data_IF_339400526541
#
_entry.id   IF_339400526541
#
_cell.length_a   1.000
_cell.length_b   1.000
_cell.length_c   1.000
_cell.angle_alpha   90.00
_cell.angle_beta   90.00
_cell.angle_gamma   90.00
#
_symmetry.space_group_name_H-M   'P 1'
#
loop_
_entity.id
_entity.type
_entity.pdbx_description
1 polymer ?
#
# COMPACT_ATOMS: atom_id res chain seq x y z
N UNK A 1 3.11 -14.27 -10.52
CA UNK A 1 1.45 -13.69 -10.14
C UNK A 1 0.01 -13.70 -11.25
N UNK A 2 -0.98 -13.75 -10.33
CA UNK A 2 -2.21 -14.06 -11.58
C UNK A 2 -2.93 -12.90 -12.14
N UNK A 3 -3.30 -12.39 -12.72
CA UNK A 3 -4.29 -11.68 -13.47
C UNK A 3 -5.44 -10.96 -11.78
N UNK A 4 -5.99 -12.11 -11.58
CA UNK A 4 -6.87 -11.94 -10.45
C UNK A 4 -6.64 -11.62 -9.49
N UNK A 5 -5.43 -12.06 -9.12
CA UNK A 5 -4.60 -10.83 -7.71
C UNK A 5 -3.82 -9.79 -7.93
N UNK A 6 -3.61 -9.30 -8.76
CA UNK A 6 -3.46 -7.98 -9.11
C UNK A 6 -4.52 -7.53 -9.30
N UNK A 7 -5.67 -7.65 -10.11
CA UNK A 7 -6.51 -6.85 -9.89
C UNK A 7 -7.32 -6.63 -8.56
N UNK A 8 -7.27 -7.84 -7.25
CA UNK A 8 -7.57 -7.81 -6.07
C UNK A 8 -6.92 -6.71 -5.70
N UNK A 9 -5.37 -7.00 -5.56
CA UNK A 9 -4.53 -5.59 -4.71
C UNK A 9 -5.39 -4.08 -4.91
N UNK A 10 -4.99 -4.08 -6.91
CA UNK A 10 -5.50 -2.88 -7.02
C UNK A 10 -6.97 -2.24 -7.16
N UNK A 11 -8.14 -2.57 -7.02
CA UNK A 11 -9.16 -2.80 -6.71
C UNK A 11 -9.03 -2.37 -5.46
N UNK A 12 -8.71 -3.38 -4.09
CA UNK A 12 -8.48 -3.13 -2.85
C UNK A 12 -8.50 -1.72 -2.02
N UNK A 13 -6.97 -1.91 -2.93
CA UNK A 13 -6.45 -0.30 -2.42
C UNK A 13 -6.85 0.81 -2.65
N UNK A 14 -7.32 1.09 -4.49
CA UNK A 14 -8.54 2.13 -4.87
C UNK A 14 -9.49 2.66 -3.68
N UNK A 15 -10.33 1.38 -3.64
CA UNK A 15 -11.45 1.61 -3.05
C UNK A 15 -11.13 1.84 -1.67
N UNK A 16 -10.09 1.69 -0.50
CA UNK A 16 -10.19 2.27 0.61
C UNK A 16 -9.19 3.81 0.20
N UNK A 17 -8.20 3.70 -0.47
CA UNK A 17 -7.82 5.78 -1.01
C UNK A 17 -9.23 6.28 -0.90
N UNK A 18 -9.95 5.75 -1.83
CA UNK A 18 -11.04 6.45 -2.21
C UNK A 18 -12.17 6.47 -0.72
N UNK A 19 -12.68 5.51 0.12
CA UNK A 19 -12.99 5.54 1.25
C UNK A 19 -12.26 6.70 2.12
N UNK A 20 -10.81 6.63 2.40
CA UNK A 20 -9.87 7.61 3.13
C UNK A 20 -10.11 9.44 2.24
N UNK A 21 -10.38 9.27 1.02
CA UNK A 21 -10.40 10.50 0.17
C UNK A 21 -12.03 11.19 0.82
N UNK A 22 -12.76 10.52 0.81
CA UNK A 22 -14.10 11.00 1.34
C UNK A 22 -14.21 11.64 2.87
N UNK A 23 -13.09 11.19 3.46
CA UNK A 23 -13.21 11.41 4.88
C UNK A 23 -14.39 9.80 5.79
N UNK A 24 -14.20 8.77 4.82
CA UNK A 24 -15.27 7.91 5.09
C UNK A 24 -14.33 6.69 5.52
N UNK A 25 -12.97 7.04 6.75
CA UNK A 25 -12.15 5.92 7.39
C UNK A 25 -11.89 6.28 8.54
N UNK A 26 -11.65 5.69 9.55
CA UNK A 26 -11.45 6.19 10.99
C UNK A 26 -10.50 6.08 11.26
N UNK A 27 -9.70 7.27 12.12
CA UNK A 27 -8.12 7.60 11.84
C UNK A 27 -8.23 6.92 13.91
N UNK A 28 -7.82 5.97 14.25
CA UNK A 28 -7.74 5.33 15.66
C UNK A 28 -9.28 6.00 16.36
N UNK A 29 -8.35 6.69 17.73
CA UNK A 29 -9.53 7.20 18.38
C UNK A 29 -9.68 9.15 18.40
N UNK A 30 -8.70 9.66 17.14
CA UNK A 30 -9.14 11.21 16.72
C UNK A 30 -10.31 11.26 16.07
N UNK A 31 -10.94 9.89 15.23
CA UNK A 31 -12.54 10.14 14.88
C UNK A 31 -12.52 10.01 13.44
N UNK A 32 -12.96 10.74 12.28
CA UNK A 32 -13.10 10.74 10.94
C UNK A 32 -11.66 11.38 10.45
N UNK A 33 -10.90 10.74 9.30
CA UNK A 33 -9.96 11.00 8.86
C UNK A 33 -10.57 12.53 7.72
N UNK A 34 -9.72 13.43 8.14
CA UNK A 34 -9.88 14.05 6.90
C UNK A 34 -10.20 14.44 5.34
N UNK A 35 -10.99 14.74 4.35
CA UNK A 35 -10.87 14.90 3.21
C UNK A 35 -10.04 15.31 2.65
N UNK A 36 -9.28 14.66 1.59
CA UNK A 36 -8.29 14.32 0.81
C UNK A 36 -8.48 15.48 -0.66
N UNK A 37 -7.73 16.36 -1.02
CA UNK A 37 -8.14 16.80 -2.13
C UNK A 37 -7.61 16.30 -3.00
N UNK A 38 -6.57 15.66 -3.32
CA UNK A 38 -5.54 15.10 -4.68
C UNK A 38 -5.21 13.59 -4.16
N UNK A 39 -5.95 12.65 -3.99
CA UNK A 39 -6.02 11.44 -3.58
C UNK A 39 -5.72 10.75 -4.75
N UNK A 40 -4.66 10.36 -5.49
CA UNK A 40 -4.43 9.80 -6.57
C UNK A 40 -5.04 8.12 -7.17
N UNK A 41 -6.09 8.15 -8.23
CA UNK A 41 -5.83 6.46 -8.67
C UNK A 41 -4.68 5.84 -9.14
N UNK A 42 -4.73 4.31 -8.46
CA UNK A 42 -4.20 3.71 -9.06
C UNK A 42 -4.36 3.14 -10.10
N UNK A 43 -3.61 3.14 -11.32
CA UNK A 43 -4.49 2.11 -12.44
C UNK A 43 -3.17 0.89 -13.10
N UNK A 44 -4.09 0.20 -13.85
CA UNK A 44 -3.23 -0.69 -14.58
C UNK A 44 -3.09 -0.29 -15.83
N UNK A 45 -1.87 0.39 -16.25
CA UNK A 45 -1.11 0.78 -17.53
C UNK A 45 -0.48 -0.30 -18.16
N UNK A 46 -1.44 -1.27 -19.61
CA UNK A 46 -0.31 -1.95 -20.18
C UNK A 46 0.51 -0.78 -21.46
N UNK A 47 1.82 -1.05 -21.00
CA UNK A 47 2.74 -0.35 -21.95
C UNK A 47 2.41 -1.29 -23.44
N UNK A 48 1.27 -0.73 -24.27
CA UNK A 48 1.64 -0.61 -25.82
C UNK A 48 2.52 0.47 -26.18
N UNK A 49 3.70 -0.33 -26.87
CA UNK A 49 4.64 1.01 -27.36
C UNK A 49 3.66 2.21 -28.00
N UNK A 50 3.73 3.12 -27.04
CA UNK A 50 3.88 4.50 -27.52
C UNK A 50 3.65 5.31 -26.28
N UNK A 51 4.63 5.75 -26.27
CA UNK A 51 5.50 6.81 -24.60
C UNK A 51 5.07 8.20 -24.82
N UNK A 52 3.74 8.40 -24.07
CA UNK A 52 3.08 9.70 -23.72
C UNK A 52 2.57 8.86 -22.45
N UNK A 53 3.23 9.97 -21.39
CA UNK A 53 3.10 9.78 -19.49
C UNK A 53 2.23 11.27 -19.54
N UNK A 54 2.31 12.18 -20.35
CA UNK A 54 2.04 13.58 -19.81
C UNK A 54 0.69 13.48 -19.31
N UNK A 55 0.90 14.27 -17.95
CA UNK A 55 -0.06 14.31 -17.26
C UNK A 55 -1.28 14.13 -16.51
N UNK A 56 -0.94 12.67 -15.86
CA UNK A 56 -1.26 12.25 -14.45
C UNK A 56 -0.62 11.53 -13.35
N UNK A 57 -0.91 12.27 -12.39
CA UNK A 57 -0.06 11.71 -11.30
C UNK A 57 -1.06 10.27 -10.73
N UNK A 58 -0.77 9.01 -11.48
CA UNK A 58 -0.90 7.46 -11.77
C UNK A 58 -0.39 6.90 -10.78
N UNK A 59 -0.26 6.48 -9.84
CA UNK A 59 0.37 5.00 -9.29
C UNK A 59 0.00 4.11 -10.00
N UNK A 60 0.54 3.54 -10.87
CA UNK A 60 0.75 2.22 -11.62
C UNK A 60 1.06 1.17 -11.11
N UNK A 61 0.54 0.57 -11.49
CA UNK A 61 0.91 -1.09 -11.61
C UNK A 61 2.25 -1.20 -12.60
N UNK A 62 2.77 -1.67 -11.54
CA UNK A 62 3.91 -1.26 -12.20
C UNK A 62 4.74 -2.95 -12.09
N UNK A 63 5.09 -3.42 -13.01
CA UNK A 63 5.90 -5.13 -13.58
C UNK A 63 7.10 -4.85 -12.64
N UNK A 64 7.74 -3.71 -12.16
CA UNK A 64 9.04 -3.92 -11.70
C UNK A 64 8.57 -3.73 -10.58
N UNK A 65 7.81 -3.17 -9.67
CA UNK A 65 7.60 -3.11 -8.54
C UNK A 65 6.94 -4.35 -8.02
N UNK A 66 6.51 -5.22 -9.13
CA UNK A 66 5.89 -7.16 -9.13
C UNK A 66 7.14 -7.68 -8.88
N UNK A 67 7.95 -7.52 -9.96
CA UNK A 67 8.98 -8.44 -9.77
C UNK A 67 9.79 -8.38 -8.67
N UNK A 68 9.90 -7.11 -8.08
CA UNK A 68 10.99 -7.30 -6.78
C UNK A 68 10.34 -7.81 -5.87
N UNK A 69 8.82 -7.62 -5.69
CA UNK A 69 7.79 -8.43 -4.39
C UNK A 69 7.91 -9.53 -4.83
N UNK A 70 7.84 -10.11 -5.62
CA UNK A 70 7.95 -11.47 -5.78
C UNK A 70 9.09 -12.05 -5.71
N UNK A 71 10.64 -11.71 -6.29
CA UNK A 71 11.93 -11.93 -5.42
C UNK A 71 11.54 -12.13 -4.01
N UNK A 72 11.42 -11.12 -3.04
CA UNK A 72 11.30 -10.72 -1.76
C UNK A 72 10.84 -11.87 -1.35
N UNK A 73 9.12 -12.22 -1.86
CA UNK A 73 8.30 -13.03 -1.73
C UNK A 73 8.53 -14.63 -1.33
N UNK A 74 9.75 -14.73 -2.84
CA UNK A 74 10.09 -15.82 -2.88
C UNK A 74 10.61 -16.80 -2.28
N UNK A 75 11.89 -15.92 -0.85
CA UNK A 75 12.67 -15.86 -0.04
C UNK A 75 12.19 -16.59 0.82
N UNK A 76 10.83 -16.83 1.36
CA UNK A 76 9.98 -17.16 2.12
C UNK A 76 10.66 -16.40 4.04
N UNK A 77 11.09 -15.14 3.65
CA UNK A 77 12.31 -14.71 5.12
C UNK A 77 10.98 -14.44 6.06
N UNK A 78 9.57 -13.84 5.70
CA UNK A 78 8.72 -13.00 6.23
C UNK A 78 9.05 -12.13 7.31
N UNK A 79 10.29 -11.36 6.45
CA UNK A 79 10.70 -9.95 6.71
C UNK A 79 10.88 -9.17 5.75
N UNK A 80 10.73 -7.65 6.33
CA UNK A 80 11.11 -6.60 4.99
C UNK A 80 11.94 -7.02 3.86
N UNK A 81 12.02 -7.05 3.29
CA UNK A 81 13.67 -7.17 2.12
C UNK A 81 14.38 -5.54 2.35
N UNK A 82 15.45 -5.72 1.91
CA UNK A 82 16.70 -4.81 1.84
C UNK A 82 16.45 -4.15 1.12
N UNK A 83 16.09 -2.70 1.49
CA UNK A 83 16.30 -1.36 0.64
C UNK A 83 17.05 -1.77 -0.95
N UNK A 84 18.06 -1.94 -1.07
CA UNK A 84 18.75 -2.12 -2.21
C UNK A 84 17.99 -3.29 -3.44
N UNK A 85 17.30 -4.27 -2.96
CA UNK A 85 16.77 -5.29 -3.52
C UNK A 85 15.48 -5.03 -4.32
N UNK A 86 15.20 -3.98 -3.87
CA UNK A 86 13.90 -2.94 -4.56
C UNK A 86 14.11 -1.41 -4.64
N UNK A 87 15.21 -1.12 -5.40
CA UNK A 87 15.40 0.56 -5.18
C UNK A 87 14.27 1.54 -6.32
N UNK A 88 13.64 2.20 -5.28
CA UNK A 88 13.21 3.34 -5.92
C UNK A 88 11.46 2.45 -5.06
N UNK A 89 10.97 1.36 -4.73
CA UNK A 89 10.06 1.01 -4.04
C UNK A 89 10.41 1.28 -2.50
N UNK A 90 9.05 1.41 -2.27
CA UNK A 90 8.87 0.99 -0.65
C UNK A 90 8.02 -0.41 -0.51
N UNK A 91 7.68 -0.84 0.38
CA UNK A 91 7.48 -2.45 0.87
C UNK A 91 6.46 -1.98 2.00
N UNK A 92 4.84 -3.36 1.27
CA UNK A 92 4.43 -3.45 3.07
C UNK A 92 4.50 -5.18 3.04
N UNK A 93 5.35 -5.84 3.66
CA UNK A 93 4.85 -7.21 3.86
C UNK A 93 3.59 -7.91 5.01
N UNK A 94 3.27 -8.92 4.98
CA UNK A 94 2.50 -9.70 5.88
C UNK A 94 2.76 -11.11 5.91
N UNK A 95 1.92 -11.60 6.72
CA UNK A 95 2.35 -13.40 6.86
C UNK A 95 0.86 -13.67 7.34
N UNK A 96 0.05 -14.64 6.42
CA UNK A 96 -1.01 -15.00 6.20
C UNK A 96 -0.94 -16.43 6.58
N UNK A 97 -1.46 -17.05 7.79
CA UNK A 97 -1.34 -18.59 7.77
C UNK A 97 -2.99 -18.86 7.82
N UNK A 98 -3.79 -18.28 6.86
CA UNK A 98 -4.67 -18.69 6.02
C UNK A 98 -5.13 -19.53 5.21
N UNK A 99 -4.34 -21.24 5.24
CA UNK A 99 -4.24 -21.77 3.80
C UNK A 99 -5.32 -21.82 3.04
N UNK A 100 -6.70 -21.75 3.47
CA UNK A 100 -7.82 -21.64 2.85
C UNK A 100 -8.09 -20.86 1.43
N UNK A 101 -7.44 -19.59 2.08
CA UNK A 101 -7.80 -18.38 1.09
C UNK A 101 -6.77 -18.72 -0.29
N UNK A 102 -7.19 -18.26 -1.66
CA UNK A 102 -7.08 -18.32 -2.78
C UNK A 102 -5.67 -17.00 -2.89
N UNK A 103 -5.26 -16.85 -3.78
CA UNK A 103 -4.16 -15.61 -4.14
C UNK A 103 -5.20 -14.54 -4.27
N UNK A 104 -6.40 -14.11 -4.62
CA UNK A 104 -6.70 -13.03 -4.82
C UNK A 104 -8.01 -12.88 -3.49
N UNK A 105 -7.95 -13.77 -2.93
CA UNK A 105 -8.47 -13.20 -1.43
C UNK A 105 -7.35 -13.18 -0.28
N UNK A 106 -6.22 -13.48 -0.83
CA UNK A 106 -4.88 -13.61 0.77
C UNK A 106 -5.08 -12.13 -0.20
N UNK A 107 -4.70 -11.58 -1.08
CA UNK A 107 -4.40 -10.27 -1.80
C UNK A 107 -5.42 -8.93 -1.02
N UNK A 108 -6.70 -9.05 -1.06
CA UNK A 108 -7.98 -8.54 -0.32
C UNK A 108 -7.16 -8.61 1.03
N UNK A 109 -7.49 -9.75 1.78
CA UNK A 109 -7.25 -9.69 3.12
C UNK A 109 -5.84 -8.35 3.46
N UNK A 110 -4.77 -9.25 3.04
CA UNK A 110 -3.54 -8.20 3.12
C UNK A 110 -3.72 -6.93 3.12
N UNK A 111 -4.25 -6.91 2.22
CA UNK A 111 -4.68 -5.02 1.72
C UNK A 111 -5.42 -4.75 2.61
N UNK A 112 -6.62 -5.28 3.08
CA UNK A 112 -7.41 -4.57 4.27
C UNK A 112 -6.67 -4.64 5.82
N UNK A 113 -5.80 -5.85 6.02
CA UNK A 113 -5.17 -5.84 7.32
C UNK A 113 -4.13 -4.64 7.24
N UNK A 114 -3.45 -4.39 6.20
CA UNK A 114 -2.37 -2.85 6.77
C UNK A 114 -3.31 -1.69 6.50
N UNK A 115 -4.27 -1.44 6.32
CA UNK A 115 -5.42 -0.75 6.04
C UNK A 115 -5.91 -0.01 7.51
N UNK A 116 -6.34 -1.43 7.73
CA UNK A 116 -7.27 -1.86 9.39
C UNK A 116 -6.06 -0.60 10.38
N UNK A 117 -4.63 -0.74 10.62
CA UNK A 117 -3.96 0.16 11.06
C UNK A 117 -3.82 1.56 11.27
N UNK A 118 -4.78 2.42 10.27
CA UNK A 118 -5.29 3.47 10.68
C UNK A 118 -6.31 3.43 11.47
N UNK A 119 -7.34 2.10 11.75
CA UNK A 119 -8.56 2.57 12.02
C UNK A 119 -7.82 2.05 13.63
N UNK A 120 -7.29 1.16 13.78
CA UNK A 120 -6.53 0.59 14.83
C UNK A 120 -6.13 1.79 15.94
N UNK A 121 -5.13 2.51 15.18
CA UNK A 121 -3.94 3.44 16.21
C UNK A 121 -4.08 4.57 15.81
N UNK A 122 -4.64 5.30 14.71
CA UNK A 122 -4.44 5.99 13.83
C UNK A 122 -3.05 6.70 13.97
N UNK A 123 -3.13 7.73 12.96
CA UNK A 123 -1.69 8.81 12.12
C UNK A 123 -1.71 9.52 12.91
N UNK A 124 -2.12 10.81 12.68
CA UNK A 124 -2.02 12.49 13.62
C UNK A 124 -3.37 12.81 13.17
N UNK A 125 -3.77 14.17 13.75
CA UNK A 125 -4.76 15.09 13.17
C UNK A 125 -4.74 15.64 11.45
N UNK A 126 -3.07 15.82 11.24
CA UNK A 126 -2.91 16.41 10.28
C UNK A 126 -2.51 15.27 8.58
N UNK A 127 -3.06 14.10 9.52
CA UNK A 127 -2.71 12.47 8.13
C UNK A 127 -1.45 12.41 7.51
N UNK A 128 -0.44 12.95 8.85
CA UNK A 128 0.69 12.96 7.82
C UNK A 128 1.52 11.90 8.47
N UNK A 129 2.56 10.88 7.89
CA UNK A 129 3.39 9.94 8.34
C UNK A 129 4.61 10.44 8.70
N UNK A 130 4.72 10.58 9.54
CA UNK A 130 5.72 11.12 10.29
C UNK A 130 7.29 9.82 10.60
N UNK A 131 8.81 10.56 11.37
CA UNK A 131 9.61 9.16 11.29
C UNK A 131 9.68 8.48 12.61
N UNK A 132 8.42 8.75 13.35
CA UNK A 132 8.17 8.37 14.56
C UNK A 132 6.81 7.08 14.38
N UNK A 133 6.27 7.46 13.69
CA UNK A 133 4.87 6.49 13.08
C UNK A 133 6.16 5.18 12.05
N UNK A 134 6.87 5.33 11.80
CA UNK A 134 7.94 4.55 11.21
C UNK A 134 8.40 3.93 12.26
N UNK A 135 9.10 4.33 13.15
CA UNK A 135 10.22 3.64 13.87
C UNK A 135 9.17 2.76 15.01
N UNK A 136 8.19 3.37 15.17
CA UNK A 136 6.83 2.82 16.69
C UNK A 136 6.82 0.96 16.19
N UNK A 137 6.84 0.63 17.31
CA UNK A 137 7.28 -1.28 17.88
C UNK A 137 6.04 -1.59 18.20
N UNK A 138 4.97 -1.02 18.53
CA UNK A 138 3.65 -1.21 19.33
C UNK A 138 2.56 -1.06 18.51
N UNK A 139 2.11 0.61 18.24
CA UNK A 139 1.16 0.94 17.36
C UNK A 139 1.33 1.22 16.06
N UNK A 140 1.54 0.17 15.83
CA UNK A 140 2.05 0.13 13.87
C UNK A 140 1.38 0.29 13.09
N UNK A 141 1.82 1.42 12.25
CA UNK A 141 0.59 1.79 10.99
C UNK A 141 1.79 2.37 9.79
N UNK A 142 2.75 1.78 9.87
CA UNK A 142 3.71 1.79 8.96
C UNK A 142 3.64 1.20 7.34
N UNK A 143 2.67 0.23 7.68
CA UNK A 143 1.71 -0.39 6.34
C UNK A 143 0.39 0.46 5.82
N UNK A 144 -0.07 1.17 6.15
CA UNK A 144 -1.33 1.74 5.93
C UNK A 144 -0.20 3.39 5.28
N UNK A 145 0.76 3.84 5.87
CA UNK A 145 1.58 5.28 5.81
C UNK A 145 2.59 4.74 4.95
N UNK A 146 3.05 5.30 4.72
CA UNK A 146 4.37 5.41 3.61
C UNK A 146 5.22 7.28 3.50
N UNK A 147 6.01 7.66 3.49
CA UNK A 147 6.78 8.91 3.26
C UNK A 147 7.79 8.45 2.00
N UNK A 148 7.26 9.29 0.93
CA UNK A 148 8.33 8.88 -0.13
C UNK A 148 9.36 10.00 -0.29
N UNK A 149 9.24 10.79 0.47
CA UNK A 149 10.70 11.68 0.33
C UNK A 149 11.59 11.30 0.19
N UNK A 150 12.28 11.52 -0.66
CA UNK A 150 14.11 10.76 -0.25
C UNK A 150 14.56 11.83 0.84
N UNK A 151 15.22 11.39 1.80
CA UNK A 151 15.99 11.74 2.46
C UNK A 151 17.51 12.86 2.22
N UNK A 152 17.30 13.77 1.65
CA UNK A 152 18.29 14.96 1.14
C UNK A 152 19.36 14.22 2.33
#
# INVERSE_FOLDING_TARGET
>A
MNPSARKAFLMTHNRLRSRLAKGNAMNGNIGMAPQAANMLKMVYIRMNNKGDLSNAQIQKYDCNAEASAMAAALTCSGQLSPPETRPGYKENFIKIHKTYLNLPQTATHASERWWHQLSQHGANGQMSFTHEMRVEKTKIIRNWGKDLRKRI
#
